data_IF_682139779286
#
_entry.id   IF_682139779286
#
_cell.length_a   1.000
_cell.length_b   1.000
_cell.length_c   1.000
_cell.angle_alpha   90.00
_cell.angle_beta   90.00
_cell.angle_gamma   90.00
#
_symmetry.space_group_name_H-M   'P 1'
#
loop_
_entity.id
_entity.type
_entity.pdbx_description
1 polymer ?
#
# COMPACT_ATOMS: atom_id res chain seq x y z
N UNK A 1 59.06 -4.16 0.29
CA UNK A 1 58.25 -2.79 -0.27
C UNK A 1 56.97 -3.04 -1.07
N UNK A 2 56.34 -3.89 -0.17
CA UNK A 2 54.69 -4.27 -0.62
C UNK A 2 53.94 -3.77 0.42
N UNK A 3 52.92 -2.56 0.41
CA UNK A 3 51.64 -2.16 1.41
C UNK A 3 51.28 -0.79 0.74
N UNK A 4 50.94 -0.84 -0.56
CA UNK A 4 50.19 0.21 -0.70
C UNK A 4 49.34 0.28 -1.95
N UNK A 5 47.99 -0.54 -2.39
CA UNK A 5 46.99 -0.61 -2.94
C UNK A 5 45.89 -1.10 -2.60
N UNK A 6 45.73 -1.68 -1.37
CA UNK A 6 44.72 -2.17 -1.00
C UNK A 6 43.32 -1.53 -0.19
N UNK A 7 43.40 -0.52 -0.02
CA UNK A 7 42.24 0.07 0.05
C UNK A 7 41.43 1.05 -0.77
N UNK A 8 42.01 0.80 -1.92
CA UNK A 8 40.62 1.78 -2.68
C UNK A 8 39.91 1.19 -3.88
N UNK A 9 40.14 -0.19 -3.82
CA UNK A 9 39.31 -1.34 -4.53
C UNK A 9 37.96 -1.80 -3.75
N UNK A 10 37.82 -1.64 -2.23
CA UNK A 10 37.37 -2.16 -1.29
C UNK A 10 35.58 -1.69 -1.28
N UNK A 11 36.09 -0.07 -1.23
CA UNK A 11 35.22 0.82 -0.92
C UNK A 11 33.92 1.30 -2.11
N UNK A 12 34.32 0.96 -3.92
CA UNK A 12 33.51 1.00 -4.69
C UNK A 12 32.73 -0.41 -4.94
N UNK A 13 33.32 -1.11 -4.63
CA UNK A 13 32.20 -2.88 -4.74
C UNK A 13 31.28 -2.60 -3.99
N UNK A 14 30.97 -2.36 -2.46
CA UNK A 14 30.10 -2.02 -1.76
C UNK A 14 28.98 -1.25 -1.75
N UNK A 15 29.78 0.04 -2.45
CA UNK A 15 28.32 0.73 -3.44
C UNK A 15 27.39 0.04 -3.91
N UNK A 16 27.85 0.03 -5.26
CA UNK A 16 27.36 -0.90 -6.48
C UNK A 16 26.38 -1.70 -5.72
N UNK A 17 26.46 -2.63 -5.21
CA UNK A 17 25.65 -3.93 -4.36
C UNK A 17 25.02 -2.95 -3.49
N UNK A 18 25.03 -2.10 -2.69
CA UNK A 18 23.62 -1.90 -1.99
C UNK A 18 22.68 -0.63 -2.58
N UNK A 19 23.21 -0.38 -3.79
CA UNK A 19 21.67 0.65 -4.43
C UNK A 19 21.23 -0.45 -5.53
N UNK A 20 21.49 -1.89 -5.77
CA UNK A 20 20.99 -2.69 -6.46
C UNK A 20 20.17 -3.93 -5.56
N UNK A 21 20.44 -3.90 -4.61
CA UNK A 21 19.36 -4.15 -3.71
C UNK A 21 18.24 -3.38 -3.42
N UNK A 22 17.82 -2.00 -3.57
CA UNK A 22 17.48 -0.90 -2.70
C UNK A 22 16.24 -0.56 -4.40
N UNK A 23 16.94 -1.13 -5.42
CA UNK A 23 16.15 -1.14 -6.61
C UNK A 23 15.13 -2.74 -6.47
N UNK A 24 16.26 -3.57 -6.30
CA UNK A 24 15.12 -4.79 -5.99
C UNK A 24 14.18 -4.79 -5.45
N UNK A 25 14.60 -4.17 -4.00
CA UNK A 25 13.25 -4.20 -2.56
C UNK A 25 11.87 -3.14 -3.07
N UNK A 26 12.56 -1.78 -4.05
CA UNK A 26 11.48 -0.74 -4.63
C UNK A 26 10.81 -1.56 -5.55
N UNK A 27 10.99 -2.33 -6.83
CA UNK A 27 10.34 -3.65 -7.34
C UNK A 27 9.15 -4.21 -6.62
N UNK A 28 10.11 -5.25 -5.17
CA UNK A 28 9.39 -5.93 -4.75
C UNK A 28 8.16 -4.87 -3.83
N UNK A 29 8.43 -4.02 -3.42
CA UNK A 29 7.44 -3.10 -2.57
C UNK A 29 6.21 -2.17 -3.70
N UNK A 30 6.43 -2.48 -4.99
CA UNK A 30 5.68 -2.23 -5.75
C UNK A 30 4.87 -3.44 -6.22
N UNK A 31 5.39 -4.71 -6.32
CA UNK A 31 4.56 -5.76 -6.65
C UNK A 31 3.49 -6.04 -5.44
N UNK A 32 4.32 -6.03 -4.28
CA UNK A 32 3.50 -6.09 -3.18
C UNK A 32 2.25 -5.20 -3.10
N UNK A 33 2.40 -3.81 -3.65
CA UNK A 33 1.43 -2.77 -3.59
C UNK A 33 -0.12 -3.45 -4.40
N UNK A 34 0.61 -3.94 -5.73
CA UNK A 34 -0.29 -4.08 -6.68
C UNK A 34 -0.80 -5.90 -6.41
N UNK A 35 -0.23 -6.27 -5.62
CA UNK A 35 -0.76 -7.98 -4.86
C UNK A 35 -1.84 -7.46 -4.20
N UNK A 36 -2.08 -6.30 -3.45
CA UNK A 36 -2.66 -5.88 -2.51
C UNK A 36 -4.14 -5.77 -2.86
N UNK A 37 -3.84 -5.03 -4.10
CA UNK A 37 -5.21 -4.33 -4.82
C UNK A 37 -5.73 -5.69 -5.72
N UNK A 38 -5.14 -7.01 -6.13
CA UNK A 38 -5.14 -8.32 -6.68
C UNK A 38 -6.26 -8.72 -5.91
N UNK A 39 -5.61 -8.85 -4.32
CA UNK A 39 -6.91 -9.36 -3.46
C UNK A 39 -7.91 -8.89 -3.54
N UNK A 40 -7.85 -7.45 -3.57
CA UNK A 40 -9.37 -6.41 -3.13
C UNK A 40 -10.24 -6.65 -4.24
N UNK A 41 -9.76 -7.36 -5.83
CA UNK A 41 -10.50 -7.64 -6.62
C UNK A 41 -10.84 -8.87 -6.62
N UNK A 42 -10.17 -9.83 -5.88
CA UNK A 42 -10.39 -11.25 -5.74
C UNK A 42 -12.05 -11.20 -4.93
N UNK A 43 -11.74 -10.20 -3.61
CA UNK A 43 -12.54 -10.73 -2.84
C UNK A 43 -13.65 -9.65 -3.27
N UNK A 44 -13.51 -8.53 -3.92
CA UNK A 44 -14.99 -8.08 -4.71
C UNK A 44 -16.30 -9.55 -5.28
N UNK A 45 -15.58 -10.68 -5.49
CA UNK A 45 -15.78 -11.40 -5.55
C UNK A 45 -17.57 -12.30 -4.85
N UNK A 46 -17.32 -12.15 -3.48
CA UNK A 46 -17.40 -12.91 -2.29
C UNK A 46 -17.89 -11.64 -1.55
N UNK A 47 -18.87 -11.47 -0.76
CA UNK A 47 -19.35 -10.67 0.13
C UNK A 47 -18.58 -10.74 1.87
N UNK A 48 -18.58 -12.21 1.65
CA UNK A 48 -17.63 -12.40 2.75
C UNK A 48 -16.09 -12.38 3.02
N UNK A 49 -15.47 -12.63 1.89
CA UNK A 49 -14.20 -12.11 1.48
C UNK A 49 -13.97 -10.65 1.59
N UNK A 50 -15.01 -9.83 1.23
CA UNK A 50 -14.69 -7.82 1.44
C UNK A 50 -14.82 -8.17 2.98
N UNK A 51 -15.71 -8.61 3.59
CA UNK A 51 -15.48 -8.27 5.42
C UNK A 51 -14.24 -9.22 5.92
N UNK A 52 -13.64 -10.03 5.51
CA UNK A 52 -12.26 -10.33 5.99
C UNK A 52 -11.41 -9.65 5.45
N UNK A 53 -11.58 -8.92 4.10
CA UNK A 53 -10.02 -8.46 3.60
C UNK A 53 -10.07 -7.22 4.16
N UNK A 54 -10.91 -6.47 4.62
CA UNK A 54 -10.71 -5.02 5.02
C UNK A 54 -10.27 -4.69 6.47
N UNK A 55 -10.23 -6.09 7.22
CA UNK A 55 -9.59 -6.18 8.82
C UNK A 55 -7.81 -6.45 8.22
N UNK A 56 -7.78 -7.28 7.56
CA UNK A 56 -6.04 -7.49 6.76
C UNK A 56 -5.54 -6.39 6.11
N UNK A 57 -6.24 -5.63 5.57
CA UNK A 57 -5.86 -4.25 5.07
C UNK A 57 -6.01 -3.28 6.09
N UNK A 58 -6.30 -3.16 6.69
CA UNK A 58 -5.93 -2.42 8.10
C UNK A 58 -5.05 -2.54 8.78
N UNK A 59 -4.24 -4.03 9.03
CA UNK A 59 -3.09 -4.32 9.36
C UNK A 59 -1.88 -3.80 8.62
N UNK A 60 -2.32 -4.32 7.44
CA UNK A 60 -1.17 -3.74 5.85
C UNK A 60 -0.87 -2.74 5.99
N UNK A 61 -1.80 -1.28 5.89
CA UNK A 61 -1.54 -0.50 6.28
C UNK A 61 -1.26 0.38 7.29
N UNK A 62 -1.06 -0.62 8.64
CA UNK A 62 -0.53 -0.01 10.04
C UNK A 62 1.10 -0.89 9.72
N UNK A 63 1.83 -1.73 9.02
CA UNK A 63 2.97 -2.39 9.04
C UNK A 63 3.24 -2.56 7.62
N UNK A 64 2.58 -2.43 6.82
CA UNK A 64 3.38 -2.15 5.71
C UNK A 64 4.60 -1.20 5.05
N UNK A 65 5.57 -1.43 4.23
CA UNK A 65 5.68 -0.92 3.63
C UNK A 65 5.40 0.48 2.94
N UNK A 66 6.20 1.77 2.61
CA UNK A 66 5.12 3.06 1.90
C UNK A 66 4.28 2.44 0.57
N UNK A 67 4.83 1.89 -0.48
CA UNK A 67 3.86 1.53 -1.41
C UNK A 67 2.60 0.62 -1.38
N UNK A 68 2.56 -0.08 -0.38
CA UNK A 68 1.55 -1.06 0.04
C UNK A 68 0.77 0.02 1.11
N UNK A 69 1.29 0.72 1.19
CA UNK A 69 0.21 1.98 2.32
C UNK A 69 -0.58 2.71 1.72
N UNK A 70 -0.16 3.11 0.74
CA UNK A 70 -0.58 3.98 -0.36
C UNK A 70 -1.81 3.30 -1.35
N UNK A 71 -1.68 2.33 -1.75
CA UNK A 71 -2.41 0.92 -1.97
C UNK A 71 -3.99 0.77 -1.15
N UNK A 72 -3.35 0.65 0.21
CA UNK A 72 -4.39 0.15 1.28
C UNK A 72 -5.54 0.82 1.13
N UNK A 73 -5.78 2.20 1.29
CA UNK A 73 -6.97 3.12 1.16
C UNK A 73 -7.91 2.52 -0.41
N UNK A 74 -7.62 2.25 -1.21
CA UNK A 74 -7.98 1.90 -2.60
C UNK A 74 -8.39 0.95 -2.74
N UNK A 75 -7.80 -0.10 -2.33
CA UNK A 75 -8.12 -1.85 -1.55
C UNK A 75 -9.09 -2.02 -0.69
N UNK A 76 -9.23 -1.16 0.26
CA UNK A 76 -10.43 -1.11 1.32
C UNK A 76 -11.93 -0.50 0.65
N UNK A 77 -11.10 0.60 -0.03
CA UNK A 77 -12.78 1.07 -1.12
C UNK A 77 -12.98 0.42 -2.17
N UNK A 78 -12.87 -0.63 -2.65
CA UNK A 78 -12.71 -1.31 -3.86
C UNK A 78 -13.18 -2.96 -2.89
N UNK A 79 -13.22 -3.33 -1.45
CA UNK A 79 -13.87 -3.99 -1.00
C UNK A 79 -15.88 -3.75 -0.80
N UNK A 80 -15.45 -2.43 -0.39
CA UNK A 80 -16.97 -1.51 0.18
C UNK A 80 -17.66 -0.55 -1.13
N UNK A 81 -17.28 -1.03 -2.53
CA UNK A 81 -17.77 -0.22 -3.39
C UNK A 81 -19.36 -0.12 -3.44
N UNK A 82 -20.15 1.26 -2.90
CA UNK A 82 -21.99 1.31 -3.15
C UNK A 82 -21.69 0.77 -1.74
N UNK A 83 -21.35 0.20 -1.45
CA UNK A 83 -21.53 -0.39 0.64
C UNK A 83 -21.07 0.25 1.73
N UNK A 84 -21.39 1.81 1.81
CA UNK A 84 -20.94 2.05 2.97
C UNK A 84 -21.10 2.29 4.21
N UNK A 85 -19.88 0.93 4.70
CA UNK A 85 -20.28 0.64 6.08
C UNK A 85 -19.33 1.79 6.57
N UNK A 86 -20.08 2.30 8.32
CA UNK A 86 -19.40 3.23 9.19
C UNK A 86 -17.58 2.89 9.35
N UNK A 87 -17.88 1.33 9.46
CA UNK A 87 -16.36 1.00 9.96
C UNK A 87 -15.28 1.67 8.53
N UNK A 88 -15.44 1.21 8.03
CA UNK A 88 -14.77 1.70 6.55
C UNK A 88 -14.68 3.10 6.15
N UNK A 89 -15.64 3.97 6.66
CA UNK A 89 -15.92 5.41 6.44
C UNK A 89 -14.57 5.91 7.61
N UNK A 90 -15.03 5.43 8.82
CA UNK A 90 -14.31 6.00 9.65
C UNK A 90 -12.35 5.86 9.80
N UNK A 91 -12.39 4.84 8.74
CA UNK A 91 -10.70 4.41 9.05
C UNK A 91 -10.35 4.76 7.40
N UNK A 92 -10.97 5.38 6.86
CA UNK A 92 -11.01 5.94 5.59
C UNK A 92 -10.68 7.81 5.60
N UNK A 93 -11.18 8.02 7.06
CA UNK A 93 -10.94 9.33 7.10
C UNK A 93 -9.84 9.77 8.29
N UNK A 94 -9.56 8.25 8.96
CA UNK A 94 -8.53 8.47 9.47
C UNK A 94 -6.87 8.76 8.34
N UNK A 95 -7.23 7.69 7.51
CA UNK A 95 -5.95 8.28 6.43
C UNK A 95 -6.21 9.43 5.24
N UNK A 96 -7.45 10.13 5.17
CA UNK A 96 -7.11 11.37 4.91
C UNK A 96 -6.34 12.50 5.73
N UNK A 97 -6.08 12.65 6.55
CA UNK A 97 -5.44 12.85 7.43
C UNK A 97 -3.67 12.42 7.46
N UNK A 98 -3.45 11.38 7.27
CA UNK A 98 -2.28 10.44 7.14
C UNK A 98 -0.92 12.07 6.60
N UNK A 99 -0.24 11.82 7.32
CA UNK A 99 1.33 12.35 6.84
C UNK A 99 1.72 12.26 5.48
N UNK A 100 1.50 11.53 4.79
CA UNK A 100 1.57 11.28 3.73
C UNK A 100 0.22 11.30 2.84
N UNK A 101 1.17 12.95 1.70
CA UNK A 101 0.35 13.01 0.99
C UNK A 101 -0.44 12.28 -0.11
N UNK A 102 0.20 11.28 -0.41
CA UNK A 102 0.19 9.90 -1.60
C UNK A 102 -1.09 9.00 -0.80
N UNK A 103 -0.95 9.03 0.19
CA UNK A 103 -2.05 7.77 1.54
C UNK A 103 -3.23 9.00 1.06
N UNK A 104 -3.17 10.16 1.66
CA UNK A 104 -4.44 11.65 1.85
C UNK A 104 -5.31 11.73 0.56
N UNK A 105 -4.43 11.25 -0.51
CA UNK A 105 -5.80 11.75 -1.63
C UNK A 105 -6.45 10.29 -2.40
N UNK A 106 -5.60 9.31 -2.39
CA UNK A 106 -5.94 7.70 -1.94
C UNK A 106 -7.21 7.59 -1.08
N UNK A 107 -7.41 8.26 -0.03
CA UNK A 107 -8.05 7.88 1.01
C UNK A 107 -9.55 8.45 0.67
N UNK A 108 -9.67 10.09 0.13
CA UNK A 108 -10.11 11.11 -0.40
C UNK A 108 -11.13 10.27 -1.77
N UNK A 109 -10.22 10.35 -2.20
CA UNK A 109 -10.53 9.38 -3.68
C UNK A 109 -11.66 8.39 -3.39
N UNK A 110 -10.62 7.27 -2.50
CA UNK A 110 -11.60 5.85 -1.86
C UNK A 110 -12.72 6.15 -1.09
N UNK A 111 -12.94 7.31 -0.65
CA UNK A 111 -14.29 7.98 0.32
C UNK A 111 -15.39 8.18 -0.61
N UNK A 112 -15.14 9.13 -2.05
CA UNK A 112 -15.75 9.21 -2.98
C UNK A 112 -16.23 8.18 -3.48
N UNK A 113 -15.41 6.98 -3.73
CA UNK A 113 -15.42 5.92 -4.58
C UNK A 113 -16.85 5.10 -3.84
N UNK A 114 -16.48 4.96 -2.96
CA UNK A 114 -17.64 4.04 -1.56
C UNK A 114 -18.93 4.81 -1.78
N UNK A 115 -18.81 6.01 -1.51
CA UNK A 115 -20.09 6.77 -1.47
C UNK A 115 -20.77 7.17 -3.22
N UNK A 116 -20.12 7.43 -3.99
CA UNK A 116 -20.71 7.42 -5.02
C UNK A 116 -22.02 6.32 -5.89
N UNK A 117 -21.65 5.02 -5.80
CA UNK A 117 -22.45 4.39 -5.76
C UNK A 117 -23.93 4.00 -5.42
N UNK A 118 -23.83 4.28 -3.74
CA UNK A 118 -24.65 4.56 -2.86
C UNK A 118 -25.91 5.40 -3.18
N UNK A 119 -27.11 4.66 -3.93
CA UNK A 119 -28.28 5.66 -3.57
C UNK A 119 -29.01 4.64 -2.63
N UNK A 120 -29.12 5.75 -1.14
CA UNK A 120 -29.38 5.38 -0.01
C UNK A 120 -30.23 6.66 0.18
N UNK A 121 -31.73 6.70 0.05
CA UNK A 121 -32.96 7.20 0.18
C UNK A 121 -33.31 6.87 1.55
#
# INVERSE_FOLDING_TARGET
LMSLNVTGKSKESKSKEKDKEKEANKELSSVQAVATLGVAVIALGEETGAEMCTRIFGQLGRYGEPAVRRAVPLAIALCSVSNPQLSVIDVLNKYSHDSDNDVAYNAIFAMGLVGAGTNNA
#
